data_IF_802790242456
#
_entry.id   IF_802790242456
#
_cell.length_a   1.000
_cell.length_b   1.000
_cell.length_c   1.000
_cell.angle_alpha   90.00
_cell.angle_beta   90.00
_cell.angle_gamma   90.00
#
_symmetry.space_group_name_H-M   'P 1'
#
loop_
_entity.id
_entity.type
_entity.pdbx_description
1 polymer ?
#
# COMPACT_ATOMS: atom_id res chain seq x y z
N UNK A 1 -62.65 31.17 18.17
CA UNK A 1 -62.80 31.19 16.96
C UNK A 1 -61.68 30.65 15.91
N UNK A 2 -61.93 29.19 15.96
CA UNK A 2 -62.38 28.61 15.10
C UNK A 2 -61.18 28.22 14.17
N UNK A 3 -60.70 27.35 13.37
CA UNK A 3 -61.39 26.13 12.95
C UNK A 3 -60.36 24.55 13.11
N UNK A 4 -60.85 23.66 13.55
CA UNK A 4 -59.92 22.21 13.61
C UNK A 4 -59.93 21.74 11.71
N UNK A 5 -59.17 21.29 11.21
CA UNK A 5 -59.29 20.73 10.04
C UNK A 5 -58.95 18.90 10.10
N UNK A 6 -59.53 17.95 10.10
CA UNK A 6 -59.33 16.71 10.58
C UNK A 6 -59.39 15.99 9.09
N UNK A 7 -58.15 15.56 8.33
CA UNK A 7 -58.42 14.57 6.90
C UNK A 7 -57.82 13.73 7.42
N UNK A 8 -58.21 12.49 7.18
CA UNK A 8 -58.90 11.06 6.70
C UNK A 8 -57.80 10.37 6.43
N UNK A 9 -57.71 9.38 7.24
CA UNK A 9 -56.66 8.42 6.70
C UNK A 9 -57.84 7.45 5.43
N UNK A 10 -56.97 7.31 4.34
CA UNK A 10 -57.58 6.01 3.67
C UNK A 10 -56.41 4.69 3.17
N UNK A 11 -56.65 3.64 3.68
CA UNK A 11 -56.14 2.53 3.43
C UNK A 11 -56.98 1.78 2.00
N UNK A 12 -55.49 1.76 0.87
CA UNK A 12 -56.09 1.02 -0.44
C UNK A 12 -55.34 -0.14 0.25
N UNK A 13 -55.89 -1.51 0.31
CA UNK A 13 -55.82 -2.22 -0.36
C UNK A 13 -55.75 -3.16 -1.58
N UNK A 14 -54.23 -3.07 -1.96
CA UNK A 14 -53.60 -3.92 -3.37
C UNK A 14 -53.81 -5.40 -3.35
N UNK A 15 -54.63 -6.34 -3.39
CA UNK A 15 -54.28 -7.75 -3.67
C UNK A 15 -53.90 -8.06 -5.13
N UNK A 16 -52.50 -8.67 -5.44
CA UNK A 16 -52.56 -9.65 -6.40
C UNK A 16 -51.38 -10.48 -6.14
N UNK A 17 -52.38 -11.85 -6.48
CA UNK A 17 -51.53 -13.25 -7.01
C UNK A 17 -50.18 -13.02 -6.90
N UNK A 18 -50.07 -14.40 -6.06
CA UNK A 18 -48.55 -15.36 -5.77
C UNK A 18 -48.77 -16.01 -6.88
N UNK A 19 -47.95 -15.91 -8.33
CA UNK A 19 -47.53 -17.35 -9.10
C UNK A 19 -46.16 -17.50 -8.46
N UNK A 20 -46.32 -19.04 -8.70
CA UNK A 20 -45.26 -19.85 -8.17
C UNK A 20 -44.61 -20.41 -9.23
N UNK A 21 -43.53 -19.91 -9.42
CA UNK A 21 -42.76 -20.98 -10.70
C UNK A 21 -41.91 -21.31 -10.13
N UNK A 22 -41.68 -22.73 -9.92
CA UNK A 22 -40.43 -23.52 -9.50
C UNK A 22 -39.27 -23.30 -10.81
N UNK A 23 -38.48 -22.62 -10.81
CA UNK A 23 -37.45 -22.86 -11.67
C UNK A 23 -36.35 -23.94 -10.60
N UNK A 24 -36.29 -24.83 -10.57
CA UNK A 24 -34.91 -25.59 -10.07
C UNK A 24 -34.03 -25.36 -11.13
N UNK A 25 -33.16 -24.20 -11.11
CA UNK A 25 -31.66 -24.11 -11.86
C UNK A 25 -30.41 -24.69 -10.95
N UNK A 26 -30.23 -26.16 -11.14
CA UNK A 26 -28.75 -26.64 -11.09
C UNK A 26 -27.70 -25.98 -11.52
N UNK A 27 -26.77 -24.90 -10.54
CA UNK A 27 -25.93 -24.33 -11.39
C UNK A 27 -24.34 -25.30 -11.51
N UNK A 28 -24.04 -25.38 -12.11
CA UNK A 28 -22.76 -26.40 -12.35
C UNK A 28 -21.42 -25.61 -11.96
N UNK A 29 -20.41 -25.53 -11.11
CA UNK A 29 -19.20 -24.52 -11.25
C UNK A 29 -18.33 -24.63 -12.70
N UNK A 30 -18.74 -23.40 -13.08
CA UNK A 30 -18.44 -22.97 -14.21
C UNK A 30 -16.57 -22.48 -14.44
N UNK A 31 -16.24 -23.48 -14.00
CA UNK A 31 -14.58 -23.04 -13.86
C UNK A 31 -13.72 -22.80 -15.63
N UNK A 32 -14.46 -21.39 -16.12
CA UNK A 32 -14.03 -21.11 -17.48
C UNK A 32 -12.63 -20.56 -17.54
N UNK A 33 -11.54 -21.05 -17.01
CA UNK A 33 -10.34 -20.50 -17.31
C UNK A 33 -10.13 -20.15 -18.66
N UNK A 34 -10.06 -19.04 -19.31
CA UNK A 34 -10.26 -18.79 -20.41
C UNK A 34 -8.58 -18.00 -20.58
N UNK A 35 -7.69 -18.90 -20.14
CA UNK A 35 -6.03 -18.72 -20.75
C UNK A 35 -5.56 -19.88 -21.48
N UNK A 36 -4.95 -20.23 -22.58
CA UNK A 36 -4.61 -21.16 -23.26
C UNK A 36 -3.51 -22.11 -22.22
N UNK A 37 -3.40 -23.14 -22.10
CA UNK A 37 -2.77 -24.07 -21.19
C UNK A 37 -1.09 -24.06 -21.51
N UNK A 38 -0.43 -23.18 -21.60
CA UNK A 38 0.77 -23.02 -21.94
C UNK A 38 1.51 -21.45 -22.61
N UNK A 39 0.85 -20.75 -21.52
CA UNK A 39 1.74 -19.57 -20.95
C UNK A 39 2.90 -20.06 -20.61
N UNK A 40 4.07 -19.69 -21.41
CA UNK A 40 5.60 -20.39 -20.68
C UNK A 40 5.77 -19.40 -19.25
N UNK A 41 5.01 -18.74 -18.60
CA UNK A 41 5.54 -18.09 -17.14
C UNK A 41 4.58 -19.19 -16.17
N UNK A 42 4.35 -20.14 -16.85
CA UNK A 42 3.35 -21.04 -15.77
C UNK A 42 4.66 -22.30 -15.66
N UNK A 43 5.64 -22.80 -16.15
CA UNK A 43 6.66 -23.40 -15.84
C UNK A 43 7.57 -23.70 -14.94
N UNK A 44 7.83 -22.36 -14.13
CA UNK A 44 8.66 -22.54 -13.38
C UNK A 44 8.26 -22.87 -11.77
N UNK A 45 7.26 -23.68 -11.37
CA UNK A 45 7.18 -23.81 -9.75
C UNK A 45 6.41 -25.08 -10.17
N UNK A 46 6.74 -25.94 -8.97
CA UNK A 46 7.09 -27.03 -8.72
C UNK A 46 5.17 -27.09 -7.98
N UNK A 47 4.68 -28.28 -7.94
CA UNK A 47 3.10 -28.43 -8.15
C UNK A 47 3.04 -28.36 -6.20
N UNK A 48 4.26 -28.86 -5.66
CA UNK A 48 4.30 -28.72 -4.10
C UNK A 48 4.79 -27.43 -3.67
N UNK A 49 4.91 -25.78 -4.73
CA UNK A 49 4.81 -24.78 -3.96
C UNK A 49 4.36 -24.49 -3.14
N UNK A 50 4.29 -24.35 -1.92
CA UNK A 50 3.60 -23.77 -0.77
C UNK A 50 3.29 -21.95 -1.54
N UNK A 51 2.91 -21.67 -1.63
CA UNK A 51 3.07 -20.11 -2.11
C UNK A 51 3.44 -19.45 -0.55
N UNK A 52 4.83 -19.19 -1.12
CA UNK A 52 5.69 -17.85 -0.43
C UNK A 52 4.69 -16.74 -0.29
N UNK A 53 3.62 -16.33 1.11
CA UNK A 53 2.76 -15.63 1.10
C UNK A 53 3.24 -14.40 0.24
N UNK A 54 3.12 -13.81 -1.29
CA UNK A 54 3.76 -12.60 -1.84
C UNK A 54 3.48 -11.63 -0.93
N UNK A 55 4.80 -11.05 -1.20
CA UNK A 55 4.63 -9.58 -0.80
C UNK A 55 3.34 -8.93 -1.85
N UNK A 56 2.77 -8.23 -1.38
CA UNK A 56 1.56 -7.92 -2.78
C UNK A 56 1.89 -7.15 -3.00
N UNK A 57 2.61 -5.91 -3.22
CA UNK A 57 2.88 -4.26 -3.57
C UNK A 57 4.65 -4.59 -3.92
N UNK A 58 4.64 -4.81 -4.77
CA UNK A 58 5.95 -3.97 -5.92
C UNK A 58 6.25 -3.18 -5.36
N UNK A 59 7.26 -2.71 -4.93
CA UNK A 59 8.00 -1.23 -4.57
C UNK A 59 8.70 -0.59 -5.74
N UNK A 60 8.23 0.44 -6.60
CA UNK A 60 8.75 1.01 -7.01
C UNK A 60 9.23 2.31 -6.70
N UNK A 61 10.24 3.12 -7.23
CA UNK A 61 10.64 4.41 -6.82
C UNK A 61 9.64 4.98 -6.46
N UNK A 62 8.51 5.15 -7.53
CA UNK A 62 7.34 6.49 -7.17
C UNK A 62 6.86 5.71 -5.69
N UNK A 63 6.21 4.39 -5.40
CA UNK A 63 5.93 4.31 -4.40
C UNK A 63 6.84 4.42 -2.66
N UNK A 64 8.19 3.81 -3.28
CA UNK A 64 9.42 4.48 -2.37
C UNK A 64 9.42 5.57 -1.81
N UNK A 65 9.29 6.79 -2.87
CA UNK A 65 9.25 7.60 -2.73
C UNK A 65 8.01 8.25 -1.73
N UNK A 66 7.03 8.03 -1.88
CA UNK A 66 5.91 8.01 -0.93
C UNK A 66 6.27 7.99 0.12
N UNK A 67 6.78 6.63 0.11
CA UNK A 67 6.76 5.91 1.85
C UNK A 67 7.54 6.84 2.24
N UNK A 68 9.06 6.71 1.84
CA UNK A 68 9.58 8.21 2.46
C UNK A 68 9.12 9.27 2.86
N UNK A 69 8.21 9.90 1.46
CA UNK A 69 7.74 11.07 2.58
C UNK A 69 7.18 11.33 3.28
N UNK A 70 5.87 9.84 3.54
CA UNK A 70 5.21 9.46 4.77
C UNK A 70 5.78 9.64 5.49
N UNK A 71 7.23 8.71 5.86
CA UNK A 71 8.37 8.80 6.72
C UNK A 71 8.40 10.31 7.18
N UNK A 72 8.94 11.38 6.25
CA UNK A 72 9.17 12.41 6.14
C UNK A 72 8.20 13.38 7.34
N UNK A 73 7.24 13.19 6.85
CA UNK A 73 5.82 13.98 7.29
C UNK A 73 5.76 13.42 8.82
N UNK A 74 5.90 12.31 9.17
CA UNK A 74 5.55 11.98 10.40
C UNK A 74 6.63 11.90 11.13
N UNK A 75 8.00 12.52 10.57
CA UNK A 75 9.15 12.60 11.70
C UNK A 75 9.86 11.48 11.74
N UNK A 76 9.80 10.85 10.81
CA UNK A 76 10.66 8.98 11.46
C UNK A 76 11.29 8.41 10.10
N UNK A 77 11.72 10.08 8.93
CA UNK A 77 12.74 9.48 8.55
C UNK A 77 14.09 10.23 9.11
N UNK A 78 15.18 8.82 9.35
CA UNK A 78 16.24 9.46 9.66
C UNK A 78 17.49 9.15 8.56
N UNK A 79 17.31 9.91 7.49
CA UNK A 79 18.03 9.85 6.47
C UNK A 79 18.06 8.25 5.82
N UNK A 80 16.84 7.86 5.41
CA UNK A 80 16.46 6.84 4.74
C UNK A 80 16.85 5.22 5.72
N UNK A 81 17.51 5.43 7.16
CA UNK A 81 17.93 4.28 7.79
C UNK A 81 16.79 3.97 9.02
N UNK A 82 17.00 2.57 8.97
CA UNK A 82 15.70 1.31 9.45
C UNK A 82 15.71 1.84 10.86
N UNK A 83 16.16 2.63 11.85
CA UNK A 83 15.85 3.29 12.86
C UNK A 83 14.88 3.98 12.50
N UNK A 84 14.43 4.47 11.87
CA UNK A 84 12.80 5.14 11.67
C UNK A 84 11.41 4.11 11.52
N UNK A 85 11.80 2.74 11.25
CA UNK A 85 10.76 1.35 11.40
C UNK A 85 10.71 1.59 13.19
N UNK A 86 11.51 2.04 14.04
CA UNK A 86 11.45 1.54 14.91
C UNK A 86 10.61 2.90 16.36
N UNK A 87 10.39 3.99 15.57
CA UNK A 87 9.64 5.30 16.14
C UNK A 87 8.29 5.07 16.70
N UNK A 88 8.39 4.85 18.34
CA UNK A 88 7.19 5.40 18.64
C UNK A 88 6.61 6.97 18.70
N UNK A 89 5.41 6.93 18.98
CA UNK A 89 5.06 8.33 19.35
C UNK A 89 5.78 8.97 20.21
N UNK A 90 6.40 9.91 20.27
CA UNK A 90 6.90 11.13 21.02
C UNK A 90 8.46 10.39 20.91
N UNK A 91 8.85 9.85 20.43
CA UNK A 91 10.00 9.95 19.50
C UNK A 91 11.03 8.53 19.86
N UNK A 92 10.62 8.03 21.10
CA UNK A 92 11.00 6.76 21.68
C UNK A 92 11.13 5.68 21.05
N UNK A 93 12.04 4.47 20.89
CA UNK A 93 12.52 2.97 20.08
C UNK A 93 12.05 2.17 20.70
N UNK A 94 11.27 1.37 20.45
CA UNK A 94 10.49 0.01 20.16
C UNK A 94 12.05 -0.86 20.70
N UNK A 95 11.74 -1.78 21.82
CA UNK A 95 12.75 -2.86 21.80
C UNK A 95 13.35 -3.82 20.86
N UNK A 96 12.05 -4.50 19.86
CA UNK A 96 12.02 -5.22 18.76
C UNK A 96 11.21 -5.02 18.19
N UNK A 97 11.27 -5.58 16.59
CA UNK A 97 10.03 -5.39 15.80
C UNK A 97 9.20 -6.50 15.20
N UNK A 98 9.26 -7.80 16.41
CA UNK A 98 8.56 -9.23 16.16
C UNK A 98 7.04 -8.50 15.78
N UNK A 99 6.64 -7.45 16.73
CA UNK A 99 4.74 -6.61 16.80
C UNK A 99 5.30 -5.55 16.82
N UNK A 100 3.86 -5.10 16.57
CA UNK A 100 3.48 -3.49 16.68
C UNK A 100 3.44 -3.71 18.28
N UNK A 101 3.95 -2.51 19.37
CA UNK A 101 4.55 -2.39 20.50
C UNK A 101 3.19 -2.36 21.13
N UNK A 102 1.68 -2.05 20.88
CA UNK A 102 0.55 -1.94 21.10
C UNK A 102 0.68 -0.68 22.36
N UNK A 103 1.29 -0.16 22.91
CA UNK A 103 1.73 0.78 24.22
C UNK A 103 1.41 2.37 23.79
N UNK A 104 0.30 2.69 24.50
CA UNK A 104 0.22 4.27 24.77
C UNK A 104 1.22 5.03 25.31
N UNK A 105 1.61 5.86 24.32
CA UNK A 105 2.71 7.57 24.63
C UNK A 105 2.23 8.21 25.44
N UNK A 106 1.98 9.07 26.11
CA UNK A 106 1.19 10.70 26.70
C UNK A 106 2.68 11.63 26.28
N UNK A 107 2.00 12.32 26.60
CA UNK A 107 2.67 13.99 25.83
C UNK A 107 1.42 15.11 26.78
N UNK A 108 1.83 15.78 26.59
CA UNK A 108 1.63 17.72 27.05
C UNK A 108 0.12 17.55 26.39
N UNK A 109 -0.22 17.36 25.24
CA UNK A 109 -1.46 17.68 24.39
C UNK A 109 -1.61 16.78 24.20
N UNK A 110 -1.49 14.97 24.16
CA UNK A 110 -1.80 14.09 23.34
C UNK A 110 -1.39 12.71 23.72
N UNK A 111 -1.84 11.29 23.50
CA UNK A 111 -1.67 10.40 24.18
C UNK A 111 -1.77 9.56 22.64
N UNK A 112 -0.90 8.63 22.57
CA UNK A 112 -1.26 7.74 21.30
C UNK A 112 -0.36 6.70 21.50
N UNK A 113 -0.85 5.81 20.48
CA UNK A 113 -0.31 4.52 20.88
C UNK A 113 0.90 4.20 18.80
N UNK A 114 0.89 5.29 17.97
CA UNK A 114 1.61 5.60 16.73
C UNK A 114 3.02 4.53 17.18
N UNK A 115 3.21 3.83 16.20
CA UNK A 115 4.35 3.51 15.94
C UNK A 115 5.16 3.04 14.61
N UNK A 116 6.25 3.00 14.64
CA UNK A 116 6.80 2.45 13.26
C UNK A 116 7.13 3.35 12.23
N UNK A 117 7.65 3.29 11.20
CA UNK A 117 8.24 4.42 10.28
C UNK A 117 6.81 5.31 9.47
N UNK A 118 5.84 4.52 9.58
CA UNK A 118 4.55 5.07 9.29
C UNK A 118 3.71 5.42 10.22
N UNK A 119 3.79 5.34 11.66
CA UNK A 119 2.90 5.78 12.96
C UNK A 119 1.71 4.89 12.71
N UNK A 120 1.56 3.53 12.84
CA UNK A 120 0.64 2.94 13.00
C UNK A 120 -0.40 3.06 14.12
N UNK A 121 -1.40 2.90 13.93
CA UNK A 121 -2.22 2.63 15.34
C UNK A 121 -2.05 0.99 15.80
N UNK A 122 -2.51 0.71 17.03
CA UNK A 122 -2.80 -0.68 17.05
C UNK A 122 -4.01 -1.12 16.25
N UNK A 123 -4.58 -0.57 16.06
CA UNK A 123 -6.29 -1.16 15.06
C UNK A 123 -6.25 -1.04 13.76
N UNK A 124 -5.01 -0.22 13.24
CA UNK A 124 -4.86 -0.34 11.93
C UNK A 124 -3.66 -1.23 11.75
N UNK A 125 -2.64 -1.19 12.43
CA UNK A 125 -2.01 -2.67 12.04
C UNK A 125 -2.51 -3.72 12.24
N UNK A 126 -3.52 -3.98 13.45
CA UNK A 126 -4.39 -5.60 13.24
C UNK A 126 -5.22 -5.49 11.99
N UNK A 127 -5.96 -4.43 11.45
CA UNK A 127 -6.88 -4.22 10.00
C UNK A 127 -5.55 -5.12 8.71
N UNK A 128 -4.47 -4.23 8.71
CA UNK A 128 -3.23 -4.14 7.89
C UNK A 128 -3.15 -5.46 7.85
N UNK A 129 -2.45 -6.34 8.92
CA UNK A 129 -2.21 -7.99 9.25
C UNK A 129 -3.47 -8.44 9.04
N UNK A 130 -4.50 -8.62 9.25
CA UNK A 130 -5.74 -9.34 8.68
C UNK A 130 -5.52 -9.25 7.81
N UNK A 131 -5.95 -7.90 6.74
CA UNK A 131 -5.51 -8.27 5.04
C UNK A 131 -5.04 -8.65 4.48
N UNK A 132 -3.80 -8.18 4.60
CA UNK A 132 -2.75 -8.35 3.83
C UNK A 132 -1.45 -9.37 4.12
N UNK A 133 -1.94 -10.41 5.85
CA UNK A 133 -1.02 -11.57 6.61
C UNK A 133 0.51 -11.58 6.24
N UNK A 134 0.59 -10.22 6.27
CA UNK A 134 2.25 -9.90 7.17
C UNK A 134 2.08 -10.33 8.61
N UNK A 135 3.52 -10.65 8.70
CA UNK A 135 3.93 -11.31 9.73
C UNK A 135 5.02 -10.15 10.01
N UNK A 136 4.64 -10.01 11.46
CA UNK A 136 6.05 -9.29 12.45
C UNK A 136 5.32 -7.98 12.35
N UNK A 137 6.73 -6.82 12.62
CA UNK A 137 6.02 -5.29 12.48
C UNK A 137 7.80 -4.72 11.52
N UNK A 138 8.53 -5.57 11.19
CA UNK A 138 9.44 -4.99 10.28
C UNK A 138 9.54 -3.80 9.22
N UNK A 139 10.66 -3.69 8.72
CA UNK A 139 10.97 -2.75 7.90
C UNK A 139 10.03 -3.43 6.61
N UNK A 140 9.64 -3.97 6.16
CA UNK A 140 9.24 -4.90 4.55
C UNK A 140 7.69 -4.83 5.15
N UNK A 141 7.40 -5.54 6.34
CA UNK A 141 5.76 -5.40 6.94
C UNK A 141 4.96 -4.56 6.53
N UNK A 142 6.29 -2.98 7.49
CA UNK A 142 5.45 -1.43 7.37
C UNK A 142 5.21 -1.46 6.67
N UNK A 143 6.41 -1.01 4.97
CA UNK A 143 6.00 -0.72 4.02
C UNK A 143 4.93 -1.25 3.15
N UNK A 144 4.40 -2.60 3.39
CA UNK A 144 3.70 -3.02 2.67
C UNK A 144 2.10 -2.70 3.23
N UNK A 145 2.24 -2.73 4.38
CA UNK A 145 0.86 -1.71 5.13
C UNK A 145 0.70 -0.69 4.82
N UNK A 146 1.53 -0.10 4.70
CA UNK A 146 1.46 1.58 4.44
C UNK A 146 0.94 1.67 2.87
N UNK A 147 1.24 0.80 1.87
CA UNK A 147 1.01 0.45 0.33
C UNK A 147 -0.48 0.54 0.53
N UNK A 148 -0.91 -0.94 1.27
CA UNK A 148 -2.09 -0.87 1.42
C UNK A 148 -2.83 -0.07 1.82
N UNK A 149 -2.72 0.61 3.15
CA UNK A 149 -3.72 2.11 3.45
C UNK A 149 -3.72 3.32 2.18
N UNK A 150 -2.57 3.40 1.67
CA UNK A 150 -2.50 4.02 -0.07
C UNK A 150 -3.70 3.48 -0.97
N UNK A 151 -3.64 2.28 -0.83
CA UNK A 151 -4.42 1.66 -2.26
C UNK A 151 -5.59 1.24 -1.68
N UNK A 152 -5.93 1.84 0.02
CA UNK A 152 -7.57 1.50 0.79
C UNK A 152 -8.02 3.04 0.55
N UNK A 153 -6.82 3.79 0.25
CA UNK A 153 -7.69 5.60 0.18
C UNK A 153 -7.61 5.60 -2.01
N UNK A 154 -7.74 4.81 -2.30
CA UNK A 154 -7.60 4.70 -3.83
C UNK A 154 -6.27 5.73 -4.37
N UNK A 155 -5.35 5.84 -3.72
CA UNK A 155 -4.19 6.73 -4.05
C UNK A 155 -2.95 6.48 -4.79
N UNK A 156 -3.28 4.60 -5.05
CA UNK A 156 -1.95 4.10 -5.13
C UNK A 156 -2.05 4.09 -6.69
N UNK A 157 -2.60 4.47 -7.65
CA UNK A 157 -2.80 4.76 -9.22
C UNK A 157 -1.70 6.47 -9.38
N UNK A 158 -2.33 7.48 -8.56
CA UNK A 158 -2.16 8.68 -8.19
C UNK A 158 -0.02 8.71 -7.59
N UNK A 159 -0.06 7.96 -6.80
CA UNK A 159 1.47 7.24 -6.16
C UNK A 159 2.31 7.07 -7.43
N UNK A 160 1.22 6.21 -8.47
CA UNK A 160 2.29 5.29 -9.62
C UNK A 160 2.35 6.12 -10.49
N UNK A 161 1.42 7.57 -10.82
CA UNK A 161 1.82 8.35 -11.54
C UNK A 161 3.16 9.49 -11.48
N UNK A 162 3.50 9.47 -10.10
CA UNK A 162 4.59 9.85 -9.56
C UNK A 162 5.07 11.57 -9.61
N UNK A 163 3.94 11.78 -8.95
CA UNK A 163 3.70 13.06 -9.01
C UNK A 163 3.00 13.64 -7.69
N UNK A 164 3.84 14.14 -6.67
CA UNK A 164 2.69 14.58 -5.51
C UNK A 164 1.98 15.60 -5.58
N UNK A 165 0.51 15.35 -5.84
CA UNK A 165 -0.37 16.75 -5.83
C UNK A 165 -1.03 17.00 -4.75
N UNK A 166 -1.38 18.12 -4.93
CA UNK A 166 -2.29 18.27 -3.48
C UNK A 166 -3.36 17.50 -3.19
N UNK A 167 -4.21 16.89 -4.36
CA UNK A 167 -5.03 16.01 -4.00
C UNK A 167 -4.71 14.93 -3.60
N UNK A 168 -3.58 14.36 -4.47
CA UNK A 168 -2.69 12.74 -3.59
C UNK A 168 -2.74 13.20 -2.28
N UNK A 169 -2.18 14.23 -1.54
CA UNK A 169 -1.99 14.84 0.06
C UNK A 169 -3.01 14.50 0.60
N UNK A 170 -4.37 15.15 0.21
CA UNK A 170 -5.58 15.10 0.92
C UNK A 170 -6.21 13.90 1.34
N UNK A 171 -6.15 12.92 0.09
CA UNK A 171 -6.65 11.63 -0.35
C UNK A 171 -5.84 10.69 1.38
N UNK A 172 -4.54 11.18 1.40
CA UNK A 172 -3.92 10.49 2.53
C UNK A 172 -4.05 11.14 4.26
N UNK A 173 -4.72 12.19 3.74
CA UNK A 173 -4.92 13.12 5.16
C UNK A 173 -5.67 12.27 6.41
N UNK A 174 -6.60 11.85 5.94
CA UNK A 174 -6.89 11.19 6.97
C UNK A 174 -6.20 9.59 7.47
N UNK A 175 -5.42 9.20 6.99
CA UNK A 175 -4.56 7.87 7.28
C UNK A 175 -3.29 8.41 8.47
N UNK A 176 -2.95 9.61 7.55
CA UNK A 176 -1.62 10.22 8.44
C UNK A 176 -1.81 11.38 9.19
N UNK A 177 -2.12 12.27 9.92
CA UNK A 177 -2.63 13.02 10.67
C UNK A 177 -1.41 14.49 10.34
N UNK A 178 -0.39 14.37 9.89
CA UNK A 178 1.23 14.92 9.12
C UNK A 178 0.58 15.57 7.64
N UNK A 179 -0.13 15.15 7.16
CA UNK A 179 -0.80 15.13 5.94
C UNK A 179 -1.84 16.33 5.50
N UNK A 180 -1.74 17.35 5.12
CA UNK A 180 -2.60 18.36 4.80
C UNK A 180 -3.46 18.38 3.84
N UNK A 181 -5.12 18.59 4.44
CA UNK A 181 -6.42 18.78 3.13
C UNK A 181 -5.94 19.44 2.28
N UNK A 182 -6.70 19.68 1.21
CA UNK A 182 -7.05 20.23 0.47
C UNK A 182 -6.90 22.13 0.74
N UNK A 183 -7.73 22.28 2.31
CA UNK A 183 -7.57 23.21 2.50
C UNK A 183 -6.02 23.70 3.34
N UNK A 184 -4.84 22.91 3.34
CA UNK A 184 -3.79 23.03 4.14
C UNK A 184 -3.79 22.82 5.46
N UNK A 185 -4.95 22.19 5.84
CA UNK A 185 -5.18 22.01 7.43
C UNK A 185 -5.25 20.52 7.44
N UNK A 186 -4.96 20.41 8.81
CA UNK A 186 -5.02 18.96 8.99
C UNK A 186 -6.92 18.40 9.21
N UNK A 187 -6.90 17.34 9.02
CA UNK A 187 -8.01 16.03 9.41
C UNK A 187 -8.76 16.41 10.68
N UNK A 188 -7.13 15.98 11.73
CA UNK A 188 -7.40 15.55 13.14
C UNK A 188 -7.03 16.95 14.31
N UNK A 189 -7.30 18.01 13.30
CA UNK A 189 -6.82 19.19 14.25
C UNK A 189 -5.51 19.05 14.69
N UNK A 190 -4.44 18.52 14.42
CA UNK A 190 -3.02 18.61 14.77
C UNK A 190 -1.86 18.98 13.66
N UNK A 191 -1.01 19.54 14.09
CA UNK A 191 0.19 19.93 13.48
C UNK A 191 0.27 19.47 11.89
N UNK A 192 0.23 20.11 10.71
CA UNK A 192 0.31 18.81 9.55
C UNK A 192 1.60 20.34 8.80
N UNK A 193 2.50 19.25 8.04
CA UNK A 193 3.36 19.81 7.41
C UNK A 193 2.71 20.67 5.91
N UNK A 194 3.36 21.69 5.97
CA UNK A 194 3.25 22.48 4.68
C UNK A 194 3.03 21.10 3.40
N UNK A 195 2.39 22.02 2.29
CA UNK A 195 2.24 20.94 1.29
C UNK A 195 3.68 20.96 0.41
N UNK A 196 4.31 22.27 0.04
CA UNK A 196 5.58 22.87 -0.33
C UNK A 196 6.50 21.78 -0.32
N UNK A 197 7.13 21.81 1.25
CA UNK A 197 7.84 20.64 1.58
C UNK A 197 7.96 19.75 1.89
N UNK A 198 6.11 18.56 1.83
CA UNK A 198 6.35 17.69 1.56
C UNK A 198 6.50 17.45 -0.47
N UNK A 199 6.37 18.23 -0.57
CA UNK A 199 6.48 18.08 -2.67
C UNK A 199 7.81 18.47 -2.94
N UNK A 200 8.83 18.94 -2.28
CA UNK A 200 10.22 19.34 -2.24
C UNK A 200 10.85 18.00 -1.90
N UNK A 201 10.75 17.35 -0.43
CA UNK A 201 11.10 16.32 -0.36
C UNK A 201 11.06 14.94 -1.10
N UNK A 202 9.48 14.97 -1.92
CA UNK A 202 9.08 13.52 -2.77
C UNK A 202 9.77 13.95 -3.84
N UNK A 203 9.65 15.22 -4.47
CA UNK A 203 10.41 15.37 -5.89
C UNK A 203 12.13 14.75 -5.38
N UNK A 204 12.86 15.69 -4.88
CA UNK A 204 14.07 15.32 -4.68
C UNK A 204 14.54 13.72 -4.90
N UNK A 205 13.54 13.02 -3.23
CA UNK A 205 13.97 11.45 -3.38
C UNK A 205 13.38 10.64 -4.63
N UNK A 206 12.61 11.10 -5.14
CA UNK A 206 12.10 10.12 -6.64
C UNK A 206 13.02 10.74 -7.69
N UNK A 207 13.62 11.57 -7.98
CA UNK A 207 14.29 11.79 -8.42
C UNK A 207 15.97 11.37 -8.19
N UNK A 208 16.30 11.24 -7.07
CA UNK A 208 17.17 9.97 -6.57
C UNK A 208 17.32 8.59 -7.03
N UNK A 209 15.99 7.96 -6.70
CA UNK A 209 15.87 6.46 -6.31
C UNK A 209 15.20 5.81 -8.15
N UNK A 210 15.25 7.22 -8.71
CA UNK A 210 15.04 6.34 -10.68
C UNK A 210 16.38 6.40 -10.69
N UNK A 211 17.36 7.83 -10.50
CA UNK A 211 18.89 7.56 -10.62
C UNK A 211 19.51 5.98 -10.68
N UNK A 212 19.01 5.66 -9.10
CA UNK A 212 20.24 4.69 -8.36
C UNK A 212 19.46 3.24 -9.28
N UNK A 213 18.03 3.49 -9.59
CA UNK A 213 17.54 2.18 -10.32
C UNK A 213 18.20 2.45 -11.77
N UNK A 214 18.21 3.38 -12.56
CA UNK A 214 18.97 3.33 -13.79
C UNK A 214 20.12 2.77 -13.38
N UNK A 215 21.13 3.07 -12.93
CA UNK A 215 22.68 2.55 -12.51
C UNK A 215 22.29 1.58 -12.55
N UNK A 216 21.62 0.73 -11.66
CA UNK A 216 21.77 -0.42 -11.23
C UNK A 216 21.50 -1.44 -12.37
N UNK A 217 20.34 -1.01 -13.36
CA UNK A 217 19.98 -1.63 -14.50
C UNK A 217 20.95 -1.79 -15.48
N UNK A 218 22.12 -0.58 -15.68
CA UNK A 218 23.14 -0.65 -16.44
C UNK A 218 24.38 -0.95 -16.12
N UNK A 219 24.02 -1.50 -14.18
CA UNK A 219 25.03 -2.37 -14.09
C UNK A 219 25.10 -4.31 -14.49
N UNK A 220 23.80 -4.17 -14.29
CA UNK A 220 23.25 -5.27 -14.56
C UNK A 220 23.27 -5.98 -16.21
N UNK A 221 23.07 -5.29 -17.18
CA UNK A 221 22.99 -5.07 -18.09
C UNK A 221 24.67 -5.12 -18.72
N UNK A 222 25.34 -4.57 -17.85
CA UNK A 222 26.74 -4.72 -18.52
C UNK A 222 27.56 -6.17 -18.04
N UNK A 223 27.42 -6.49 -17.06
CA UNK A 223 27.26 -7.52 -16.15
C UNK A 223 27.13 -8.91 -16.93
N UNK A 224 26.05 -8.95 -17.52
CA UNK A 224 25.56 -10.16 -18.48
C UNK A 224 26.13 -10.14 -19.71
N UNK A 225 26.98 -9.05 -20.07
CA UNK A 225 27.87 -8.83 -21.58
C UNK A 225 29.07 -9.28 -21.16
N UNK A 226 30.08 -10.34 -20.36
CA UNK A 226 31.07 -10.68 -19.90
C UNK A 226 31.26 -12.37 -19.57
N UNK A 227 30.29 -13.11 -20.11
CA UNK A 227 30.33 -14.19 -20.70
C UNK A 227 30.77 -14.48 -22.13
N UNK A 228 32.02 -14.99 -22.13
CA UNK A 228 32.25 -16.07 -23.72
C UNK A 228 31.21 -16.36 -24.53
N UNK A 229 30.32 -15.89 -24.69
CA UNK A 229 29.60 -17.08 -26.34
C UNK A 229 30.46 -17.29 -26.86
N UNK A 230 31.22 -18.32 -27.30
CA UNK A 230 31.49 -18.39 -28.34
C UNK A 230 30.89 -18.49 -29.82
N UNK A 231 30.77 -17.69 -30.44
CA UNK A 231 30.28 -17.39 -31.62
C UNK A 231 30.36 -18.34 -32.60
N UNK A 232 30.63 -19.53 -32.93
CA UNK A 232 31.17 -20.17 -33.77
C UNK A 232 30.16 -21.58 -33.98
N UNK A 233 30.23 -22.17 -34.91
CA UNK A 233 29.88 -23.71 -34.75
C UNK A 233 30.33 -24.17 -33.27
N UNK A 234 29.30 -25.65 -32.88
CA UNK A 234 29.50 -26.00 -31.61
C UNK A 234 30.94 -27.02 -31.65
N UNK A 235 31.20 -27.41 -32.99
CA UNK A 235 32.45 -27.94 -33.13
C UNK A 235 34.00 -27.47 -32.98
N UNK A 236 33.62 -26.06 -33.77
CA UNK A 236 34.61 -24.87 -33.47
C UNK A 236 34.91 -24.49 -31.91
N UNK A 237 33.84 -24.03 -31.36
CA UNK A 237 34.22 -24.10 -29.91
C UNK A 237 34.89 -25.39 -28.65
N UNK A 238 34.49 -26.22 -29.21
CA UNK A 238 35.10 -27.43 -28.92
C UNK A 238 36.69 -27.85 -28.88
N UNK A 239 37.54 -27.38 -29.91
CA UNK A 239 38.56 -27.83 -30.26
C UNK A 239 39.41 -26.09 -29.73
N UNK A 240 39.22 -25.74 -29.65
CA UNK A 240 39.91 -24.27 -29.74
C UNK A 240 40.93 -24.18 -28.20
N UNK A 241 41.67 -25.19 -27.67
CA UNK A 241 42.84 -24.52 -26.68
C UNK A 241 44.12 -24.66 -27.56
#
# INVERSE_FOLDING_TARGET
MAIHELIGRQALAATVVVGSLSASLVSAPAAASLLPPSSRAQLLSPPTAVPTRAIPYVITPERRAMLNTIRYAEGTWKGGMDVGYRVMFGGGLMSSLDRHPDRVVYSTRYASAAAGAYQFMPFTWNLVRRSIGVVGFGPEAQDQGALFLIQRRKALGLTDAGTLTPVLTAMLAPEWASFPTLSGRSFYGQPVKKYARLRSFYNLNLEELRRLRDQRREELSQGSSSSDVCIGSRIFCATSF
#
